data_IF_895820676895
#
_entry.id   IF_895820676895
#
_cell.length_a   1.000
_cell.length_b   1.000
_cell.length_c   1.000
_cell.angle_alpha   90.00
_cell.angle_beta   90.00
_cell.angle_gamma   90.00
#
_symmetry.space_group_name_H-M   'P 1'
#
loop_
_entity.id
_entity.type
_entity.pdbx_description
1 polymer ?
#
# COMPACT_ATOMS: atom_id res chain seq x y z
N UNK A 1 9.47 18.84 9.34
CA UNK A 1 9.83 18.21 8.11
C UNK A 1 10.27 16.89 8.61
N UNK A 2 9.90 15.77 8.12
CA UNK A 2 10.03 14.82 8.50
C UNK A 2 11.66 14.10 8.61
N UNK A 3 12.22 13.85 9.39
CA UNK A 3 13.44 13.17 9.40
C UNK A 3 13.76 11.82 8.41
N UNK A 4 14.79 11.78 7.88
CA UNK A 4 14.93 10.46 7.08
C UNK A 4 14.96 9.86 7.84
N UNK A 5 14.89 9.52 9.53
CA UNK A 5 14.80 8.08 10.30
C UNK A 5 13.52 7.81 10.61
N UNK A 6 12.34 8.84 10.59
CA UNK A 6 11.10 8.54 10.67
C UNK A 6 10.59 8.25 9.23
N UNK A 7 10.94 8.80 8.07
CA UNK A 7 10.60 8.24 6.30
C UNK A 7 10.70 6.75 6.44
N UNK A 8 11.91 6.85 7.18
CA UNK A 8 12.13 4.81 6.48
C UNK A 8 11.86 3.87 7.51
N UNK A 9 11.36 4.33 9.10
CA UNK A 9 10.54 3.75 10.32
C UNK A 9 9.20 3.57 9.10
N UNK A 10 8.36 4.97 9.01
CA UNK A 10 7.22 4.40 7.87
C UNK A 10 6.88 3.90 6.64
N UNK A 11 8.00 4.05 6.15
CA UNK A 11 8.73 2.67 4.60
C UNK A 11 8.60 1.59 4.91
N UNK A 12 9.34 1.19 6.06
CA UNK A 12 9.54 -0.32 6.86
C UNK A 12 7.96 -0.70 7.41
N UNK A 13 7.60 0.17 8.42
CA UNK A 13 6.13 -0.18 8.85
C UNK A 13 5.28 -0.71 7.50
N UNK A 14 5.06 0.30 6.52
CA UNK A 14 4.09 -0.06 5.79
C UNK A 14 3.86 -1.20 4.56
N UNK A 15 5.45 -1.77 4.71
CA UNK A 15 5.90 -2.86 3.68
C UNK A 15 5.25 -3.72 4.98
N UNK A 16 5.53 -3.72 6.06
CA UNK A 16 6.03 -5.17 6.89
C UNK A 16 4.31 -5.05 7.02
N UNK A 17 3.53 -4.49 7.32
CA UNK A 17 1.85 -4.14 7.05
C UNK A 17 1.54 -5.00 6.23
N UNK A 18 1.41 -4.46 4.84
CA UNK A 18 1.34 -4.37 3.80
C UNK A 18 1.58 -6.11 3.35
N UNK A 19 2.42 -6.23 3.58
CA UNK A 19 2.89 -7.72 3.45
C UNK A 19 2.54 -9.20 4.38
N UNK A 20 2.30 -8.70 5.84
CA UNK A 20 1.27 -9.48 6.57
C UNK A 20 0.09 -9.19 6.56
N UNK A 21 -0.83 -8.15 5.92
CA UNK A 21 -2.04 -8.69 5.73
C UNK A 21 -1.91 -9.70 4.44
N UNK A 22 -1.63 -9.43 3.52
CA UNK A 22 -1.35 -10.18 1.91
C UNK A 22 -1.13 -11.61 2.14
N UNK A 23 -0.34 -11.60 3.33
CA UNK A 23 0.15 -12.85 3.78
C UNK A 23 -1.08 -14.21 4.44
N UNK A 24 -1.39 -13.37 5.18
CA UNK A 24 -2.61 -13.58 6.08
C UNK A 24 -4.28 -13.97 5.09
N UNK A 25 -4.13 -13.71 4.31
CA UNK A 25 -5.13 -13.56 2.80
C UNK A 25 -4.33 -15.31 1.95
N UNK A 26 -3.44 -15.51 1.98
CA UNK A 26 -2.39 -16.21 1.11
C UNK A 26 -2.56 -15.42 -0.54
N UNK A 27 -2.11 -14.52 -0.35
CA UNK A 27 -1.74 -14.01 -1.56
C UNK A 27 -0.11 -13.88 -1.86
N UNK A 28 0.57 -13.77 -2.85
CA UNK A 28 1.83 -14.31 -3.10
C UNK A 28 2.17 -13.13 -3.47
N UNK A 29 1.78 -11.87 -3.78
CA UNK A 29 2.88 -10.44 -3.89
C UNK A 29 3.28 -9.86 -2.43
N UNK A 30 4.43 -9.69 -3.01
CA UNK A 30 5.35 -9.26 -1.61
C UNK A 30 5.45 -7.70 -2.22
N UNK A 31 5.14 -6.32 -1.31
CA UNK A 31 6.07 -5.08 -1.43
C UNK A 31 6.68 -5.16 -0.84
N UNK A 32 7.69 -4.74 -2.08
CA UNK A 32 9.24 -4.76 -1.91
C UNK A 32 9.67 -3.26 -1.15
N UNK A 33 8.45 -1.89 -2.05
CA UNK A 33 9.38 -1.13 -1.60
C UNK A 33 8.35 0.07 -1.62
N UNK A 34 7.97 1.50 -0.96
CA UNK A 34 7.18 2.40 -1.19
C UNK A 34 8.19 3.72 -1.66
N UNK A 35 7.72 4.23 -2.54
CA UNK A 35 8.03 5.72 -2.75
C UNK A 35 7.76 6.85 -1.94
N UNK A 36 9.04 7.63 -1.67
CA UNK A 36 8.91 8.64 -1.29
C UNK A 36 8.99 9.70 -1.99
N UNK A 37 8.36 11.23 -1.89
CA UNK A 37 8.30 12.53 -2.82
C UNK A 37 8.42 13.18 -1.68
N UNK A 38 9.63 14.20 -1.71
CA UNK A 38 9.97 15.49 -0.66
C UNK A 38 8.82 16.30 -1.60
N UNK A 39 7.92 17.19 -1.44
CA UNK A 39 7.68 17.96 -1.55
C UNK A 39 8.31 19.35 -0.89
N UNK A 40 7.89 20.68 -1.01
CA UNK A 40 8.84 21.99 -0.04
C UNK A 40 7.90 21.63 1.38
N UNK A 41 7.01 21.29 1.62
CA UNK A 41 5.94 21.42 2.93
C UNK A 41 5.73 20.24 3.24
N UNK A 42 5.54 19.19 2.43
CA UNK A 42 5.01 17.63 2.54
C UNK A 42 6.01 16.72 2.02
N UNK A 43 5.67 15.36 3.08
CA UNK A 43 6.12 13.97 2.39
C UNK A 43 5.08 13.51 1.88
N UNK A 44 5.27 13.25 0.31
CA UNK A 44 3.79 12.07 0.18
C UNK A 44 4.96 10.69 -0.09
N UNK A 45 4.15 9.34 0.63
CA UNK A 45 4.24 8.43 0.08
C UNK A 45 3.00 8.05 -0.55
N UNK A 46 3.92 6.47 -1.31
CA UNK A 46 2.81 6.20 -2.14
C UNK A 46 3.47 4.96 -2.45
N UNK A 47 2.51 3.52 -2.96
CA UNK A 47 2.96 2.16 -2.83
C UNK A 47 2.17 1.81 -3.98
N UNK A 48 2.22 0.42 -4.67
CA UNK A 48 1.09 0.26 -5.05
C UNK A 48 1.77 -1.96 -4.27
N UNK A 49 0.34 -2.37 -4.40
CA UNK A 49 0.05 -3.78 -4.21
C UNK A 49 -0.94 -4.48 -4.94
N UNK A 50 -0.87 -6.22 -5.15
CA UNK A 50 -1.74 -6.72 -5.90
C UNK A 50 -2.55 -7.74 -5.03
N UNK A 51 -3.45 -7.55 -5.55
CA UNK A 51 -4.60 -8.84 -4.69
C UNK A 51 -5.08 -10.01 -5.89
N UNK A 52 -4.26 -11.35 -6.12
CA UNK A 52 -4.96 -11.89 -6.93
C UNK A 52 -5.92 -12.51 -7.01
N UNK A 53 -6.64 -12.83 -5.81
CA UNK A 53 -8.16 -13.29 -5.39
C UNK A 53 -8.64 -12.57 -5.11
N UNK A 54 -10.13 -12.14 -5.85
CA UNK A 54 -11.45 -11.70 -6.06
C UNK A 54 -11.74 -11.03 -4.38
N UNK A 55 -11.93 -12.75 -4.40
CA UNK A 55 -12.11 -12.77 -2.67
C UNK A 55 -11.53 -11.88 -1.14
N UNK A 56 -10.15 -12.13 -1.64
CA UNK A 56 -9.46 -11.24 -0.74
C UNK A 56 -9.20 -10.07 -0.85
N UNK A 57 -9.89 -9.04 -2.20
CA UNK A 57 -9.58 -7.98 -2.16
C UNK A 57 -9.98 -6.85 -0.92
N UNK A 58 -11.72 -7.41 -0.78
CA UNK A 58 -12.52 -6.69 0.33
C UNK A 58 -11.94 -6.63 1.43
N UNK A 59 -11.55 -8.13 2.43
CA UNK A 59 -10.65 -7.96 3.56
C UNK A 59 -9.41 -7.09 3.18
N UNK A 60 -8.36 -7.17 2.75
CA UNK A 60 -6.93 -7.10 2.16
C UNK A 60 -7.21 -5.35 2.25
N UNK A 61 -7.98 -4.88 1.35
CA UNK A 61 -7.98 -3.58 1.38
C UNK A 61 -8.88 -2.59 2.27
N UNK A 62 -9.54 -3.17 3.10
CA UNK A 62 -10.09 -2.72 3.94
C UNK A 62 -9.13 -2.58 5.56
N UNK A 63 -7.95 -3.72 5.31
CA UNK A 63 -7.43 -3.73 6.55
C UNK A 63 -6.19 -2.53 6.21
N UNK A 64 -6.13 -2.86 4.67
CA UNK A 64 -4.67 -1.81 4.94
C UNK A 64 -5.11 -0.58 4.84
N UNK A 65 -6.30 -0.03 4.49
CA UNK A 65 -7.27 1.41 4.07
C UNK A 65 -7.04 1.60 5.95
N UNK A 66 -7.28 0.91 6.68
CA UNK A 66 -7.68 1.46 7.61
C UNK A 66 -6.24 1.59 8.63
N UNK A 67 -4.89 0.92 8.30
CA UNK A 67 -3.74 0.92 8.82
C UNK A 67 -3.41 2.26 8.20
N UNK A 68 -3.78 2.58 6.84
CA UNK A 68 -3.20 3.76 6.00
C UNK A 68 -3.43 5.39 6.48
N UNK A 69 -4.74 4.90 6.50
CA UNK A 69 -5.73 6.49 7.23
C UNK A 69 -5.30 6.76 8.73
N UNK A 70 -4.33 6.08 9.43
CA UNK A 70 -3.72 6.36 10.79
C UNK A 70 -2.71 7.38 10.18
N UNK A 71 -1.80 7.71 9.19
CA UNK A 71 -1.42 8.98 8.75
C UNK A 71 -2.06 10.22 8.16
N UNK A 72 -3.35 10.14 7.75
CA UNK A 72 -4.29 11.05 7.82
C UNK A 72 -4.79 10.70 6.61
N UNK A 73 -4.63 11.75 5.18
CA UNK A 73 -5.73 11.37 4.12
C UNK A 73 -5.03 10.88 3.06
N UNK A 74 -5.69 9.60 2.82
CA UNK A 74 -4.95 8.32 2.11
C UNK A 74 -5.99 8.23 0.98
N UNK A 75 -5.33 8.64 -0.51
CA UNK A 75 -5.98 8.36 -1.75
C UNK A 75 -5.53 6.91 -2.50
N UNK A 76 -6.40 5.85 -2.06
CA UNK A 76 -6.30 4.69 -2.54
C UNK A 76 -7.09 4.80 -4.01
N UNK A 77 -6.73 4.00 -4.70
CA UNK A 77 -7.14 3.81 -6.32
C UNK A 77 -7.13 2.21 -6.64
N UNK A 78 -8.02 1.69 -6.86
CA UNK A 78 -7.97 -0.10 -7.09
C UNK A 78 -8.37 -0.28 -8.58
N UNK A 79 -7.76 -0.77 -9.54
CA UNK A 79 -8.20 -1.54 -10.49
C UNK A 79 -7.51 -2.56 -11.05
N UNK A 80 -8.56 -2.92 -11.88
CA UNK A 80 -8.97 -4.51 -11.79
C UNK A 80 -8.18 -4.75 -13.62
N UNK A 81 -7.24 -5.72 -13.62
CA UNK A 81 -6.28 -5.93 -14.32
C UNK A 81 -6.38 -7.23 -14.46
N UNK A 82 -6.49 -7.35 -16.18
CA UNK A 82 -6.78 -8.63 -16.89
C UNK A 82 -5.38 -8.47 -17.67
N UNK A 83 -4.84 -9.32 -17.76
CA UNK A 83 -3.54 -9.87 -18.42
C UNK A 83 -3.40 -10.95 -18.36
N UNK A 84 -3.08 -11.95 -20.04
CA UNK A 84 -2.97 -12.93 -20.57
C UNK A 84 -3.19 -14.15 -20.05
N UNK A 85 -4.43 -14.20 -18.74
CA UNK A 85 -4.97 -15.00 -18.50
C UNK A 85 -5.43 -15.07 -16.75
N UNK A 86 -4.57 -14.21 -16.28
CA UNK A 86 -4.58 -13.58 -14.92
C UNK A 86 -5.54 -12.55 -14.41
N UNK A 87 -5.76 -12.86 -13.24
CA UNK A 87 -6.83 -11.79 -13.16
C UNK A 87 -6.31 -10.98 -11.55
N UNK A 88 -6.05 -9.81 -11.78
CA UNK A 88 -6.04 -9.29 -10.33
C UNK A 88 -6.06 -7.82 -10.03
N UNK A 89 -6.74 -7.34 -8.83
CA UNK A 89 -6.45 -6.10 -9.13
C UNK A 89 -5.24 -5.28 -7.83
N UNK A 90 -4.97 -4.47 -8.63
CA UNK A 90 -3.62 -3.71 -8.53
C UNK A 90 -4.52 -2.85 -7.42
N UNK A 91 -3.85 -2.06 -6.68
CA UNK A 91 -4.29 -1.02 -5.37
C UNK A 91 -3.31 -0.16 -5.28
N UNK A 92 -3.34 1.22 -5.59
CA UNK A 92 -2.20 2.13 -5.83
C UNK A 92 -2.81 3.04 -3.95
N UNK A 93 -2.01 3.36 -3.37
CA UNK A 93 -1.99 4.25 -2.40
C UNK A 93 -1.17 5.38 -2.36
N UNK A 94 -1.51 6.78 -2.12
CA UNK A 94 -0.65 7.53 -1.51
C UNK A 94 -1.47 8.49 -0.44
N UNK A 95 -0.58 9.08 0.25
CA UNK A 95 -0.84 9.76 1.42
C UNK A 95 0.09 11.01 1.88
N UNK A 96 0.41 11.82 2.30
CA UNK A 96 1.03 13.14 2.37
C UNK A 96 1.06 13.38 4.10
N UNK A 97 2.19 14.02 4.68
CA UNK A 97 2.53 13.98 5.68
C UNK A 97 3.55 15.35 6.13
#
# INVERSE_FOLDING_TARGET
MISSEEKDKIKKDIVEKINSVLEKNGESFRLDQVNVLNKKETVKFMGNYRVYDRKNYGPVSKEINSFLKQYGDVDIKSKKIRDSGMKFTTVSFNFEL
#
